data_IF_677779296103
#
_entry.id   IF_677779296103
#
_cell.length_a   1.000
_cell.length_b   1.000
_cell.length_c   1.000
_cell.angle_alpha   90.00
_cell.angle_beta   90.00
_cell.angle_gamma   90.00
#
_symmetry.space_group_name_H-M   'P 1'
#
loop_
_entity.id
_entity.type
_entity.pdbx_description
1 polymer ?
#
# COMPACT_ATOMS: atom_id res chain seq x y z
N UNK A 1 8.45 13.33 -4.72
CA UNK A 1 8.24 11.72 -4.13
C UNK A 1 7.24 11.14 -5.07
N UNK A 2 7.49 9.85 -5.58
CA UNK A 2 6.54 9.19 -6.74
C UNK A 2 5.41 8.62 -5.57
N UNK A 3 4.66 9.35 -6.43
CA UNK A 3 2.98 8.77 -6.08
C UNK A 3 2.85 7.32 -6.86
N UNK A 4 2.18 6.78 -6.72
CA UNK A 4 1.19 5.56 -6.98
C UNK A 4 -0.30 5.86 -7.07
N UNK A 5 -1.31 5.85 -8.20
CA UNK A 5 -2.69 5.57 -8.25
C UNK A 5 -3.25 4.79 -8.80
N UNK A 6 -4.19 3.97 -8.15
CA UNK A 6 -5.05 2.84 -9.17
C UNK A 6 -6.56 3.26 -8.53
N UNK A 7 -7.24 3.01 -9.60
CA UNK A 7 -8.35 2.66 -9.34
C UNK A 7 -9.49 1.52 -9.30
N UNK A 8 -10.26 1.32 -7.81
CA UNK A 8 -10.69 0.01 -7.71
C UNK A 8 -12.08 0.61 -7.50
N UNK A 9 -13.11 -0.44 -8.31
CA UNK A 9 -14.37 -0.82 -8.13
C UNK A 9 -14.74 -2.10 -6.82
N UNK A 10 -15.79 -1.64 -5.65
CA UNK A 10 -15.95 -2.91 -5.01
C UNK A 10 -16.98 -3.52 -5.42
N UNK A 11 -16.83 -4.95 -5.72
CA UNK A 11 -17.68 -5.86 -6.05
C UNK A 11 -18.09 -6.66 -4.53
N UNK A 12 -19.53 -7.46 -5.15
CA UNK A 12 -20.23 -8.07 -4.02
C UNK A 12 -19.28 -8.96 -2.69
N UNK A 13 -18.52 -9.28 -2.97
CA UNK A 13 -17.73 -10.28 -2.54
C UNK A 13 -16.99 -9.33 -1.35
N UNK A 14 -16.34 -7.99 -1.66
CA UNK A 14 -16.08 -6.66 -0.82
C UNK A 14 -16.92 -6.58 0.19
N UNK A 15 -18.20 -6.60 0.30
CA UNK A 15 -19.63 -6.45 0.86
C UNK A 15 -19.75 -7.27 2.22
N UNK A 16 -19.58 -6.64 3.80
CA UNK A 16 -20.34 -7.14 4.62
C UNK A 16 -21.72 -6.83 4.87
N UNK A 17 -22.57 -7.67 6.31
CA UNK A 17 -23.35 -7.53 6.79
C UNK A 17 -24.24 -5.83 6.86
N UNK A 18 -23.09 -4.79 6.99
CA UNK A 18 -23.75 -3.72 6.67
C UNK A 18 -24.00 -2.91 6.07
N UNK A 19 -23.58 -3.97 4.57
CA UNK A 19 -23.91 -2.83 3.22
C UNK A 19 -22.95 -2.19 2.74
N UNK A 20 -21.79 -2.71 2.92
CA UNK A 20 -20.65 -1.71 2.39
C UNK A 20 -19.45 -2.33 2.86
N UNK A 21 -18.28 -1.83 1.74
CA UNK A 21 -16.84 -2.68 1.87
C UNK A 21 -16.28 -2.74 3.33
N UNK A 22 -15.90 -4.11 3.76
CA UNK A 22 -15.40 -4.92 4.64
C UNK A 22 -14.14 -4.18 5.35
N UNK A 23 -14.31 -4.28 6.40
CA UNK A 23 -12.73 -2.98 7.09
C UNK A 23 -11.55 -4.24 6.58
N UNK A 24 -11.59 -5.76 7.05
CA UNK A 24 -10.63 -6.61 5.83
C UNK A 24 -10.21 -6.31 4.23
N UNK A 25 -11.57 -5.86 3.85
CA UNK A 25 -11.05 -5.55 2.58
C UNK A 25 -10.26 -4.38 2.46
N UNK A 26 -10.28 -3.24 3.02
CA UNK A 26 -9.58 -2.60 3.14
C UNK A 26 -8.17 -2.20 3.36
N UNK A 27 -7.83 -3.68 4.33
CA UNK A 27 -6.16 -4.00 4.61
C UNK A 27 -6.13 -4.63 3.18
N UNK A 28 -6.39 -5.54 2.47
CA UNK A 28 -6.56 -5.93 1.13
C UNK A 28 -6.12 -5.18 0.23
N UNK A 29 -6.84 -4.02 -0.01
CA UNK A 29 -6.61 -3.02 -0.85
C UNK A 29 -5.33 -2.49 -0.64
N UNK A 30 -5.54 -1.92 0.17
CA UNK A 30 -4.25 -1.42 0.88
C UNK A 30 -2.75 -2.09 0.48
N UNK A 31 -2.42 -3.43 0.79
CA UNK A 31 -1.32 -4.47 0.76
C UNK A 31 -1.63 -4.39 -1.02
N UNK A 32 -2.60 -4.78 -2.09
CA UNK A 32 -2.59 -5.04 -2.83
C UNK A 32 -1.88 -3.46 -4.31
N UNK A 33 -2.43 -2.32 -3.83
CA UNK A 33 -2.16 -1.37 -4.10
C UNK A 33 -0.44 -1.27 -3.93
N UNK A 34 -0.02 -1.53 -2.29
CA UNK A 34 1.45 -1.53 -2.27
C UNK A 34 2.34 -2.16 -3.29
N UNK A 35 1.74 -3.11 -3.07
CA UNK A 35 2.56 -4.17 -4.12
C UNK A 35 2.53 -3.74 -5.71
N UNK A 36 1.54 -3.11 -6.12
CA UNK A 36 0.87 -3.03 -7.13
C UNK A 36 2.47 -1.30 -8.20
N UNK A 37 2.27 -0.86 -6.74
CA UNK A 37 3.21 0.41 -6.69
C UNK A 37 4.56 -0.61 -6.83
N UNK A 38 5.09 -1.41 -5.90
CA UNK A 38 6.69 -1.73 -5.79
C UNK A 38 6.76 -2.13 -7.55
N UNK A 39 5.75 -3.58 -7.48
CA UNK A 39 6.25 -4.23 -9.64
C UNK A 39 6.01 -2.90 -10.29
N UNK A 40 5.67 -2.08 -10.29
CA UNK A 40 5.73 -0.60 -11.55
C UNK A 40 6.97 -0.01 -11.49
N UNK A 41 7.96 0.04 -9.96
CA UNK A 41 8.92 1.22 -10.15
C UNK A 41 10.04 0.14 -10.14
N UNK A 42 10.22 -0.79 -9.06
CA UNK A 42 11.39 -1.23 -8.79
C UNK A 42 12.01 -2.03 -10.12
N UNK A 43 13.23 -2.32 -10.24
CA UNK A 43 14.24 -2.83 -10.88
C UNK A 43 13.42 -4.71 -10.79
N UNK A 44 13.35 -5.55 -12.21
CA UNK A 44 12.71 -6.46 -12.06
C UNK A 44 13.53 -7.70 -11.03
N UNK A 45 15.23 -7.51 -10.96
CA UNK A 45 16.06 -8.33 -9.76
C UNK A 45 15.93 -8.05 -8.80
N UNK A 46 15.01 -6.77 -8.67
CA UNK A 46 14.52 -6.81 -6.50
C UNK A 46 13.66 -7.48 -6.35
N UNK A 47 12.31 -8.14 -7.49
CA UNK A 47 11.53 -8.41 -6.78
C UNK A 47 11.87 -10.49 -6.73
N UNK A 48 12.85 -10.83 -7.52
CA UNK A 48 13.68 -12.07 -7.18
C UNK A 48 14.42 -12.04 -5.53
N UNK A 49 15.45 -10.77 -5.32
CA UNK A 49 16.20 -10.41 -4.15
C UNK A 49 15.03 -10.54 -2.82
N UNK A 50 14.58 -10.07 -2.50
CA UNK A 50 13.70 -9.26 -1.85
C UNK A 50 12.22 -9.57 -1.77
N UNK A 51 11.81 -9.71 -0.80
CA UNK A 51 10.33 -9.68 -0.23
C UNK A 51 10.00 -8.51 1.02
N UNK A 52 8.65 -7.97 1.17
CA UNK A 52 8.63 -7.30 2.03
C UNK A 52 7.53 -7.56 2.84
N UNK A 53 7.59 -7.50 4.15
CA UNK A 53 6.54 -7.81 5.43
C UNK A 53 5.83 -6.53 5.89
N UNK A 54 4.44 -6.46 6.14
CA UNK A 54 4.02 -5.70 7.10
C UNK A 54 4.33 -5.77 8.14
N UNK A 55 4.66 -5.12 9.22
CA UNK A 55 4.72 -5.08 10.54
C UNK A 55 3.52 -3.98 11.24
N UNK A 56 3.10 -3.80 11.10
CA UNK A 56 1.65 -2.28 11.22
C UNK A 56 1.05 -1.78 10.21
N UNK A 57 -0.21 -1.52 10.62
CA UNK A 57 -1.09 -1.07 10.12
C UNK A 57 -1.75 0.12 11.31
N UNK A 58 -1.98 1.40 10.62
CA UNK A 58 -2.64 2.18 11.25
C UNK A 58 -3.74 2.98 10.32
N UNK A 59 -4.78 2.78 10.55
CA UNK A 59 -5.95 2.71 9.63
C UNK A 59 -6.69 3.65 9.88
N UNK A 60 -7.46 4.74 9.60
CA UNK A 60 -8.75 5.83 9.46
C UNK A 60 -9.82 5.56 8.73
N UNK A 61 -11.05 5.24 8.95
CA UNK A 61 -12.55 4.76 8.86
C UNK A 61 -12.74 5.62 8.61
N UNK A 62 -13.47 6.79 7.66
CA UNK A 62 -13.58 8.36 7.47
C UNK A 62 -15.02 7.91 6.55
N UNK A 63 -15.06 6.55 5.61
CA UNK A 63 -16.24 6.80 4.91
C UNK A 63 -16.35 5.30 4.50
N UNK A 64 -17.13 4.95 3.75
CA UNK A 64 -17.04 3.64 3.40
C UNK A 64 -17.38 3.73 2.17
N UNK A 65 -17.45 2.63 1.29
CA UNK A 65 -18.33 2.64 -0.79
C UNK A 65 -19.32 0.98 -0.76
N UNK A 66 -19.94 1.50 -1.39
CA UNK A 66 -21.17 0.22 -1.83
C UNK A 66 -21.07 -0.23 -2.84
N UNK A 67 -21.37 -1.63 -3.24
CA UNK A 67 -21.29 -2.63 -4.42
C UNK A 67 -21.17 -1.36 -5.85
N UNK A 68 -20.33 -1.46 -6.67
CA UNK A 68 -20.07 -0.41 -7.77
C UNK A 68 -19.79 0.60 -7.78
N UNK A 69 -19.43 1.08 -6.69
CA UNK A 69 -18.53 2.04 -6.03
C UNK A 69 -17.22 2.08 -6.30
N UNK A 70 -16.75 3.57 -6.40
CA UNK A 70 -14.88 3.63 -6.84
C UNK A 70 -14.03 4.42 -5.82
N UNK A 71 -13.38 3.88 -5.22
CA UNK A 71 -12.39 4.83 -4.85
C UNK A 71 -11.16 5.08 -6.16
N UNK A 72 -10.29 5.90 -5.78
CA UNK A 72 -8.92 6.07 -6.16
C UNK A 72 -8.13 6.01 -4.83
N UNK A 73 -7.21 4.91 -4.71
CA UNK A 73 -6.07 4.57 -4.07
C UNK A 73 -4.79 5.13 -4.32
N UNK A 74 -4.20 6.06 -3.51
CA UNK A 74 -3.36 6.69 -3.82
C UNK A 74 -1.81 6.58 -2.66
N UNK A 75 -0.76 5.97 -3.26
CA UNK A 75 0.50 5.27 -2.24
C UNK A 75 1.57 6.02 -2.44
N UNK A 76 2.50 6.61 -1.55
CA UNK A 76 3.57 7.09 -1.18
C UNK A 76 4.65 6.74 -0.23
N UNK A 77 6.09 6.72 -0.71
CA UNK A 77 6.70 6.69 0.74
C UNK A 77 7.02 8.21 1.19
N UNK A 78 6.41 8.58 2.26
CA UNK A 78 6.90 10.18 2.68
C UNK A 78 8.66 10.11 2.76
N UNK A 79 9.39 9.69 3.83
CA UNK A 79 10.37 9.47 4.27
C UNK A 79 11.36 8.25 3.55
N UNK A 80 12.86 8.59 3.93
CA UNK A 80 13.69 7.42 3.28
C UNK A 80 14.05 6.46 4.79
N UNK A 81 14.24 4.96 4.04
CA UNK A 81 13.98 4.22 5.01
C UNK A 81 14.97 4.09 6.53
N UNK A 82 14.66 3.38 7.64
CA UNK A 82 15.27 3.65 8.56
C UNK A 82 15.49 2.03 8.86
N UNK A 83 17.08 1.85 8.47
CA UNK A 83 17.23 0.75 8.99
C UNK A 83 16.60 -0.60 8.05
N UNK A 84 16.26 -1.62 8.45
CA UNK A 84 15.27 -2.39 7.89
C UNK A 84 13.75 -2.26 7.79
N UNK A 85 13.60 -1.07 8.06
CA UNK A 85 12.13 -0.13 8.15
C UNK A 85 11.53 0.76 7.45
N UNK A 86 10.65 0.96 6.41
CA UNK A 86 9.89 2.29 6.09
C UNK A 86 8.44 2.23 6.40
N UNK A 87 7.72 3.68 6.35
CA UNK A 87 6.69 3.83 6.43
C UNK A 87 5.99 3.93 4.99
N UNK A 88 4.93 3.81 4.67
CA UNK A 88 3.93 3.86 3.72
C UNK A 88 2.84 4.66 4.17
N UNK A 89 2.54 5.53 3.26
CA UNK A 89 1.05 6.34 3.34
C UNK A 89 0.24 5.90 2.28
N UNK A 90 -1.20 5.89 2.62
CA UNK A 90 -2.19 5.44 1.70
C UNK A 90 -3.58 6.27 1.52
N UNK A 91 -4.21 6.92 0.74
CA UNK A 91 -5.47 7.53 1.17
C UNK A 91 -6.63 6.73 -0.06
N UNK A 92 -7.64 6.78 0.06
CA UNK A 92 -8.59 6.30 -0.89
C UNK A 92 -9.91 7.46 -0.80
N UNK A 93 -9.87 7.87 -1.65
CA UNK A 93 -10.86 8.86 -2.38
C UNK A 93 -12.06 8.62 -3.11
N UNK A 94 -13.25 8.95 -2.85
CA UNK A 94 -14.47 8.54 -3.51
C UNK A 94 -14.71 9.56 -4.36
N UNK A 95 -15.56 8.88 -5.68
CA UNK A 95 -15.84 9.63 -6.31
C UNK A 95 -16.33 11.23 -6.01
N UNK A 96 -17.07 11.32 -5.11
CA UNK A 96 -17.45 12.41 -4.77
C UNK A 96 -16.05 13.54 -4.07
N UNK A 97 -15.25 12.94 -4.15
CA UNK A 97 -13.92 13.69 -3.36
C UNK A 97 -13.07 13.41 -2.22
N UNK A 98 -14.21 13.22 -1.58
CA UNK A 98 -13.94 12.57 0.19
C UNK A 98 -13.12 11.50 0.34
N UNK A 99 -12.77 11.75 1.43
CA UNK A 99 -11.78 10.15 1.72
C UNK A 99 -12.30 9.67 2.62
N UNK A 100 -12.12 8.41 2.17
CA UNK A 100 -12.97 7.04 2.65
C UNK A 100 -11.81 6.76 3.76
N UNK A 101 -10.76 6.09 3.42
CA UNK A 101 -9.72 5.42 4.33
C UNK A 101 -8.57 6.26 4.17
N UNK A 102 -7.96 6.58 5.19
CA UNK A 102 -6.34 6.86 5.25
C UNK A 102 -5.71 5.63 5.69
N UNK A 103 -4.38 5.78 5.28
CA UNK A 103 -3.44 4.97 6.70
C UNK A 103 -2.07 5.08 6.35
N UNK A 104 -1.85 4.96 7.54
CA UNK A 104 0.00 4.17 7.72
C UNK A 104 0.32 2.92 7.42
N UNK A 105 1.37 2.43 6.84
CA UNK A 105 1.49 1.48 7.17
C UNK A 105 3.36 1.17 7.00
N UNK A 106 3.66 0.13 8.21
CA UNK A 106 4.92 0.06 7.98
C UNK A 106 5.89 -1.26 7.77
N UNK A 107 6.38 -1.28 6.87
CA UNK A 107 7.30 -2.24 6.11
C UNK A 107 8.57 -2.76 6.53
N UNK A 108 8.92 -3.96 6.48
CA UNK A 108 10.46 -4.36 6.66
C UNK A 108 10.77 -5.49 5.34
N UNK A 109 12.05 -5.27 4.91
CA UNK A 109 12.41 -5.93 4.14
C UNK A 109 13.17 -7.12 4.69
N UNK A 110 13.15 -8.08 3.67
CA UNK A 110 13.86 -9.25 3.91
C UNK A 110 14.50 -9.88 2.97
N UNK A 111 15.62 -10.27 2.49
CA UNK A 111 16.13 -10.80 1.97
C UNK A 111 16.05 -12.46 1.65
N UNK A 112 15.55 -12.63 0.42
CA UNK A 112 15.17 -14.03 0.33
C UNK A 112 15.82 -15.05 0.61
N UNK A 113 16.95 -14.91 -0.24
CA UNK A 113 18.37 -16.40 0.53
C UNK A 113 18.58 -16.26 1.59
N UNK A 114 18.48 -15.29 2.71
CA UNK A 114 18.61 -15.60 3.52
C UNK A 114 17.37 -15.40 4.70
N UNK A 115 16.27 -15.61 4.41
CA UNK A 115 14.70 -15.10 5.18
C UNK A 115 15.41 -13.93 6.03
N UNK A 116 16.07 -13.28 5.94
CA UNK A 116 16.70 -12.39 7.05
C UNK A 116 16.11 -10.71 7.04
N UNK A 117 16.15 -10.05 7.95
CA UNK A 117 15.83 -8.81 7.91
C UNK A 117 16.89 -8.15 7.33
N UNK A 118 16.92 -7.33 6.59
CA UNK A 118 18.06 -6.49 6.06
C UNK A 118 17.98 -4.96 6.44
N UNK A 119 19.19 -4.17 6.19
CA UNK A 119 18.60 -2.59 6.08
C UNK A 119 18.26 -2.56 4.39
N UNK A 120 17.14 -1.85 4.14
CA UNK A 120 16.67 -1.23 2.89
C UNK A 120 17.88 -0.73 2.00
N UNK A 121 18.56 -1.62 1.20
CA UNK A 121 19.21 -0.88 -0.41
C UNK A 121 18.88 0.58 -0.33
N UNK A 122 20.06 1.35 -0.96
CA UNK A 122 19.50 2.73 -1.17
C UNK A 122 18.89 2.65 -2.63
N UNK A 123 19.45 1.98 -3.52
CA UNK A 123 19.25 1.46 -4.41
C UNK A 123 17.76 1.08 -5.02
N UNK A 124 17.31 0.47 -3.91
CA UNK A 124 16.31 0.02 -3.93
C UNK A 124 14.60 0.95 -3.28
N UNK A 125 15.14 2.09 -2.65
CA UNK A 125 14.48 3.10 -1.95
C UNK A 125 14.73 4.18 -3.04
N UNK A 126 16.01 4.37 -4.07
CA UNK A 126 15.77 5.58 -4.57
C UNK A 126 14.00 5.72 -5.83
N UNK A 127 13.66 4.66 -6.24
CA UNK A 127 13.18 4.99 -7.59
C UNK A 127 11.59 5.75 -6.34
N UNK A 128 11.53 5.29 -5.20
CA UNK A 128 9.96 5.65 -4.53
C UNK A 128 10.50 7.45 -3.88
N UNK A 129 11.60 7.43 -4.03
CA UNK A 129 11.70 8.96 -2.94
C UNK A 129 12.22 9.97 -3.96
N UNK A 130 12.20 9.64 -5.25
CA UNK A 130 12.24 10.72 -6.86
C UNK A 130 11.22 11.53 -6.70
N UNK A 131 11.36 12.85 -7.27
CA UNK A 131 10.87 13.70 -7.36
C UNK A 131 9.66 13.63 -8.81
#
# INVERSE_FOLDING_TARGET
MASYTATITAGPEDIDELGHVNNAVWVKWIQDVAVAHWYAVAAPEHSDAYMWVVTRHEIDYRGNVTVGETVVAETWVPEAPRGARFDRHMKFTGADGKVRVEAKTTWAIIERASGRLIRVPAEVAAPFLAD
#
